data_IF_389310445145
#
_entry.id   IF_389310445145
#
_cell.length_a   1.000
_cell.length_b   1.000
_cell.length_c   1.000
_cell.angle_alpha   90.00
_cell.angle_beta   90.00
_cell.angle_gamma   90.00
#
_symmetry.space_group_name_H-M   'P 1'
#
loop_
_entity.id
_entity.type
_entity.pdbx_description
1 polymer ?
#
# COMPACT_ATOMS: atom_id res chain seq x y z
N UNK A 1 12.17 6.28 -9.91
CA UNK A 1 10.51 5.43 -10.74
C UNK A 1 9.47 5.77 -10.05
N UNK A 2 8.12 6.16 -9.80
CA UNK A 2 7.21 6.40 -9.63
C UNK A 2 6.08 5.56 -10.09
N UNK A 3 5.47 4.78 -9.08
CA UNK A 3 4.06 3.86 -9.69
C UNK A 3 2.91 4.04 -8.55
N UNK A 4 1.97 3.96 -9.57
CA UNK A 4 0.69 4.19 -8.96
C UNK A 4 -0.45 2.99 -8.22
N UNK A 5 -0.74 2.35 -7.25
CA UNK A 5 -1.65 1.38 -6.94
C UNK A 5 -2.79 1.40 -6.43
N UNK A 6 -3.76 1.29 -7.10
CA UNK A 6 -5.50 0.86 -6.45
C UNK A 6 -5.77 -0.22 -5.68
N UNK A 7 -5.57 -0.09 -4.57
CA UNK A 7 -5.91 -1.72 -4.06
C UNK A 7 -8.03 -1.42 -3.46
N UNK A 8 -8.72 -2.74 -4.33
CA UNK A 8 -9.75 -2.49 -3.92
C UNK A 8 -10.42 -3.59 -2.71
N UNK A 9 -11.26 -3.84 -1.73
CA UNK A 9 -11.77 -4.84 -1.34
C UNK A 9 -12.18 -4.47 -0.10
N UNK A 10 -11.90 -5.28 1.06
CA UNK A 10 -12.06 -4.88 2.55
C UNK A 10 -10.96 -4.42 3.32
N UNK A 11 -10.56 -3.31 2.82
CA UNK A 11 -9.29 -1.94 3.48
C UNK A 11 -9.52 -1.25 4.45
N UNK A 12 -10.57 -0.37 4.40
CA UNK A 12 -10.92 0.80 5.02
C UNK A 12 -11.39 0.26 6.34
N UNK A 13 -11.42 0.97 7.68
CA UNK A 13 -11.42 1.15 8.71
C UNK A 13 -10.70 -0.07 9.32
N UNK A 14 -9.83 -0.65 9.10
CA UNK A 14 -9.25 -2.04 9.59
C UNK A 14 -7.65 -1.36 10.12
N UNK A 15 -7.82 -0.52 9.54
CA UNK A 15 -6.38 0.04 10.33
C UNK A 15 -4.99 0.48 8.93
N UNK A 16 -5.80 0.22 7.58
CA UNK A 16 -4.48 -0.11 6.28
C UNK A 16 -4.05 1.13 6.29
N UNK A 17 -4.26 1.93 6.18
CA UNK A 17 -3.18 3.04 5.44
C UNK A 17 -2.48 3.24 6.86
N UNK A 18 -2.44 3.02 7.86
CA UNK A 18 -1.48 3.68 9.07
C UNK A 18 -0.51 2.30 8.34
N UNK A 19 -0.41 1.23 8.31
CA UNK A 19 -0.13 -0.46 8.05
C UNK A 19 0.71 0.13 6.87
N UNK A 20 0.05 0.55 5.90
CA UNK A 20 0.90 0.64 4.87
C UNK A 20 2.21 2.00 4.72
N UNK A 21 1.97 2.81 5.75
CA UNK A 21 2.73 4.10 5.99
C UNK A 21 3.71 3.35 6.77
N UNK A 22 3.77 2.57 8.42
CA UNK A 22 4.56 2.03 8.89
C UNK A 22 5.51 0.93 7.92
N UNK A 23 5.32 0.41 6.86
CA UNK A 23 5.83 -0.72 6.05
C UNK A 23 6.86 0.30 5.32
N UNK A 24 6.48 1.04 4.82
CA UNK A 24 6.60 2.11 3.65
C UNK A 24 8.00 2.69 4.49
N UNK A 25 7.95 3.41 5.57
CA UNK A 25 9.08 3.83 6.48
C UNK A 25 10.44 3.06 6.33
N UNK A 26 10.54 1.83 6.19
CA UNK A 26 11.20 0.84 6.20
C UNK A 26 12.08 0.98 4.75
N UNK A 27 11.60 1.68 3.72
CA UNK A 27 12.21 1.77 2.23
C UNK A 27 12.63 3.14 2.06
N UNK A 28 13.82 2.89 1.59
CA UNK A 28 14.10 4.70 1.61
C UNK A 28 12.96 5.03 -0.29
N UNK A 29 11.79 5.19 0.53
CA UNK A 29 10.57 5.89 -0.91
C UNK A 29 10.13 6.93 -0.63
N UNK A 30 9.31 7.94 -1.59
CA UNK A 30 8.57 8.67 -0.90
C UNK A 30 7.48 8.18 -1.55
N UNK A 31 6.19 9.47 -1.19
CA UNK A 31 5.07 8.96 -1.90
C UNK A 31 4.02 9.79 -1.41
N UNK A 32 2.46 8.95 -1.26
CA UNK A 32 1.55 9.12 -0.84
C UNK A 32 0.63 7.81 -0.17
N UNK A 33 0.03 7.79 0.44
CA UNK A 33 -1.32 6.69 0.48
C UNK A 33 -2.69 7.42 0.97
N UNK A 34 -3.50 7.67 0.15
CA UNK A 34 -4.93 7.98 0.45
C UNK A 34 -5.94 7.01 0.08
N UNK A 35 -7.43 7.40 0.22
CA UNK A 35 -8.22 6.06 0.08
C UNK A 35 -9.47 7.33 0.00
N UNK A 36 -10.28 6.49 -1.16
CA UNK A 36 -11.46 6.95 -1.53
C UNK A 36 -12.76 5.85 -0.82
N UNK A 37 -13.94 5.82 -1.53
CA UNK A 37 -15.45 5.18 -0.66
C UNK A 37 -15.25 3.82 -1.27
N UNK A 38 -14.27 3.44 -1.93
CA UNK A 38 -14.09 1.59 -2.61
C UNK A 38 -13.13 1.30 -2.56
N UNK A 39 -11.98 2.37 -2.41
CA UNK A 39 -10.36 1.48 -2.29
C UNK A 39 -9.18 2.87 -1.70
N UNK A 40 -8.20 2.05 -1.34
CA UNK A 40 -6.87 2.78 -1.08
C UNK A 40 -5.98 2.94 -2.44
N UNK A 41 -5.58 4.16 -1.92
CA UNK A 41 -4.57 4.26 -3.55
C UNK A 41 -3.09 4.71 -2.82
N UNK A 42 -1.86 4.32 -3.60
CA UNK A 42 -0.86 4.36 -2.92
C UNK A 42 0.14 5.33 -4.36
N UNK A 43 0.85 6.05 -3.72
CA UNK A 43 1.92 5.89 -5.20
C UNK A 43 3.03 6.59 -4.30
N UNK A 44 4.38 5.68 -5.41
CA UNK A 44 5.33 5.29 -4.78
C UNK A 44 6.10 5.85 -5.32
N UNK A 45 7.67 6.41 -4.96
CA UNK A 45 8.63 6.88 -5.70
C UNK A 45 9.87 6.11 -5.20
N UNK A 46 10.66 5.93 -5.72
CA UNK A 46 12.09 5.43 -5.55
C UNK A 46 12.50 4.28 -6.55
N UNK A 47 13.81 3.14 -6.16
CA UNK A 47 14.10 2.52 -6.97
C UNK A 47 12.69 1.48 -7.09
N UNK A 48 12.58 0.33 -8.46
CA UNK A 48 11.63 -0.35 -8.87
C UNK A 48 12.26 -1.69 -8.20
N UNK A 49 13.29 -1.50 -7.11
CA UNK A 49 13.11 -2.85 -7.00
C UNK A 49 12.87 -2.73 -4.85
N UNK A 50 12.94 -1.52 -4.57
CA UNK A 50 12.61 -0.67 -3.63
C UNK A 50 10.90 -0.92 -3.21
N UNK A 51 10.25 -0.31 -4.43
CA UNK A 51 8.55 -0.42 -4.73
C UNK A 51 7.98 -2.21 -4.78
N UNK A 52 9.06 -2.30 -5.18
CA UNK A 52 8.47 -3.94 -5.18
C UNK A 52 8.98 -5.00 -4.11
N UNK A 53 9.67 -3.89 -3.28
CA UNK A 53 10.46 -5.41 -2.09
C UNK A 53 9.20 -4.68 -0.96
N UNK A 54 8.70 -3.08 -0.57
CA UNK A 54 7.77 -2.61 -0.54
C UNK A 54 5.95 -3.07 -0.48
N UNK A 55 5.62 -3.25 -1.79
CA UNK A 55 4.34 -3.96 -2.39
C UNK A 55 4.34 -5.09 -1.61
N UNK A 56 5.31 -5.88 -1.53
CA UNK A 56 5.65 -7.44 -1.66
C UNK A 56 5.35 -7.57 0.22
N UNK A 57 5.78 -7.36 1.00
CA UNK A 57 5.98 -7.02 2.16
C UNK A 57 4.91 -6.53 2.82
N UNK A 58 4.45 -5.00 2.36
CA UNK A 58 3.15 -4.70 2.85
C UNK A 58 1.93 -6.24 2.55
N UNK A 59 1.88 -6.30 1.11
CA UNK A 59 0.67 -7.32 1.32
C UNK A 59 0.79 -8.12 2.15
N UNK A 60 2.13 -9.21 2.08
CA UNK A 60 2.31 -10.39 3.21
C UNK A 60 1.81 -10.22 4.76
N UNK A 61 1.81 -8.65 5.10
CA UNK A 61 1.70 -8.62 6.31
C UNK A 61 0.28 -7.71 6.56
N UNK A 62 -0.59 -7.66 6.03
CA UNK A 62 -2.15 -7.42 5.82
C UNK A 62 -2.25 -7.40 7.20
N UNK A 63 -2.99 -6.14 7.86
CA UNK A 63 -3.83 -6.75 9.07
C UNK A 63 -4.89 -7.42 8.97
N UNK A 64 -5.46 -8.36 10.14
CA UNK A 64 -6.17 -9.83 9.90
C UNK A 64 -7.42 -9.31 9.40
N UNK A 65 -8.01 -8.55 9.54
CA UNK A 65 -9.47 -8.01 9.07
C UNK A 65 -9.13 -7.17 7.60
N UNK A 66 -8.32 -7.35 6.78
CA UNK A 66 -8.02 -6.42 5.07
C UNK A 66 -8.07 -7.50 4.67
N UNK A 67 -8.83 -7.29 3.20
CA UNK A 67 -9.27 -8.13 2.23
C UNK A 67 -8.35 -7.40 0.69
N UNK A 68 -7.70 -7.73 -0.04
CA UNK A 68 -7.40 -7.09 -1.19
C UNK A 68 -8.08 -7.57 -2.29
N UNK A 69 -9.46 -7.43 -2.94
CA UNK A 69 -9.92 -7.86 -4.44
C UNK A 69 -9.22 -7.86 -5.41
N UNK A 70 -8.48 -7.16 -5.52
CA UNK A 70 -8.10 -6.04 -6.83
C UNK A 70 -6.57 -5.08 -6.80
N UNK A 71 -5.55 -5.63 -7.13
CA UNK A 71 -4.60 -4.98 -7.16
C UNK A 71 -4.21 -3.86 -8.65
N UNK A 72 -3.90 -2.72 -8.50
CA UNK A 72 -3.64 -2.38 -10.08
C UNK A 72 -1.90 -1.52 -9.88
#
# INVERSE_FOLDING_TARGET
MRRAYRLRGVVQGVGFRPHVAKVAADFPLSGFVGNDDESVFIEAQGSARDIENFMTKMLATLPPLASVLQSV
#
